data_IF_821481089419
#
_entry.id   IF_821481089419
#
_cell.length_a   1.000
_cell.length_b   1.000
_cell.length_c   1.000
_cell.angle_alpha   90.00
_cell.angle_beta   90.00
_cell.angle_gamma   90.00
#
_symmetry.space_group_name_H-M   'P 1'
#
loop_
_entity.id
_entity.type
_entity.pdbx_description
1 polymer ?
#
# COMPACT_ATOMS: atom_id res chain seq x y z
N UNK A 1 77.16 -17.58 -23.44
CA UNK A 1 76.87 -16.05 -22.28
C UNK A 1 75.57 -15.69 -22.52
N UNK A 2 74.71 -16.52 -21.52
CA UNK A 2 73.17 -16.56 -21.98
C UNK A 2 72.71 -15.57 -21.01
N UNK A 3 72.22 -14.38 -21.27
CA UNK A 3 71.38 -13.22 -20.72
C UNK A 3 70.00 -13.65 -20.11
N UNK A 4 69.40 -14.27 -19.09
CA UNK A 4 68.62 -14.72 -18.70
C UNK A 4 68.02 -13.44 -18.18
N UNK A 5 66.56 -12.92 -18.76
CA UNK A 5 65.44 -11.95 -18.65
C UNK A 5 64.49 -12.19 -17.67
N UNK A 6 64.21 -11.57 -17.20
CA UNK A 6 63.50 -11.55 -15.81
C UNK A 6 62.26 -11.38 -16.20
N UNK A 7 61.35 -11.68 -16.46
CA UNK A 7 60.08 -11.41 -16.54
C UNK A 7 59.21 -11.30 -15.19
N UNK A 8 58.79 -9.36 -15.01
CA UNK A 8 58.29 -9.36 -13.81
C UNK A 8 56.43 -9.50 -14.29
N UNK A 9 55.89 -10.49 -13.81
CA UNK A 9 54.65 -10.40 -13.65
C UNK A 9 53.74 -9.63 -12.34
N UNK A 10 53.31 -8.64 -13.33
CA UNK A 10 52.27 -7.35 -12.58
C UNK A 10 51.28 -8.06 -12.47
N UNK A 11 50.57 -8.49 -10.94
CA UNK A 11 49.64 -8.81 -10.91
C UNK A 11 48.64 -8.42 -10.56
N UNK A 12 48.03 -7.36 -11.44
CA UNK A 12 46.88 -6.31 -11.17
C UNK A 12 45.60 -7.51 -11.07
N UNK A 13 45.84 -6.80 -9.20
CA UNK A 13 44.29 -7.80 -8.50
C UNK A 13 43.34 -6.56 -8.95
N UNK A 14 42.78 -6.99 -9.62
CA UNK A 14 41.00 -5.63 -9.97
C UNK A 14 40.18 -6.18 -8.69
N UNK A 15 40.00 -5.15 -7.57
CA UNK A 15 39.20 -5.43 -6.42
C UNK A 15 37.97 -5.05 -6.97
N UNK A 16 37.42 -6.07 -7.47
CA UNK A 16 35.47 -5.73 -7.48
C UNK A 16 35.26 -5.15 -6.48
N UNK A 17 35.15 -3.77 -6.42
CA UNK A 17 34.13 -3.14 -5.56
C UNK A 17 32.79 -3.44 -5.87
N UNK A 18 32.23 -4.68 -5.34
CA UNK A 18 30.72 -4.43 -4.62
C UNK A 18 30.49 -2.94 -4.67
N UNK A 19 29.96 -2.12 -5.24
CA UNK A 19 29.45 -0.95 -4.74
C UNK A 19 27.67 -1.29 -4.49
N UNK A 20 27.99 -1.61 -3.21
CA UNK A 20 25.73 -1.57 -3.23
C UNK A 20 25.74 0.05 -3.27
N UNK A 21 25.63 0.47 -4.11
CA UNK A 21 24.70 1.64 -4.53
C UNK A 21 23.22 1.41 -3.45
N UNK A 22 23.76 1.87 -1.72
CA UNK A 22 22.22 2.31 -1.20
C UNK A 22 21.54 3.11 -2.22
N UNK A 23 20.12 2.60 -2.89
CA UNK A 23 19.22 3.77 -3.29
C UNK A 23 19.46 4.85 -2.14
N UNK A 24 19.54 6.11 -2.34
CA UNK A 24 18.90 6.81 -1.11
C UNK A 24 17.29 7.12 -1.33
N UNK A 25 17.37 6.65 -0.20
CA UNK A 25 15.69 6.34 -0.12
C UNK A 25 14.91 7.87 -0.34
N UNK A 26 14.30 8.10 -1.19
CA UNK A 26 13.77 9.21 -1.20
C UNK A 26 12.92 9.64 0.04
N UNK A 27 12.95 10.53 0.26
CA UNK A 27 12.34 11.37 1.53
C UNK A 27 11.46 12.23 1.17
N UNK A 28 9.84 11.57 1.48
CA UNK A 28 8.96 12.11 0.94
C UNK A 28 8.41 13.37 2.65
N UNK A 29 7.46 14.80 2.27
CA UNK A 29 7.45 15.32 3.35
C UNK A 29 5.25 15.39 3.61
N UNK A 30 5.23 14.05 3.31
CA UNK A 30 3.88 14.38 3.47
C UNK A 30 3.20 13.64 4.84
N UNK A 31 2.10 14.27 5.00
CA UNK A 31 1.36 13.65 6.38
C UNK A 31 0.79 12.50 5.92
N UNK A 32 0.28 11.75 6.73
CA UNK A 32 -0.62 10.24 6.29
C UNK A 32 -1.89 11.18 5.78
N UNK A 33 -2.58 12.24 6.25
CA UNK A 33 -3.32 13.39 5.75
C UNK A 33 -3.20 13.82 4.47
N UNK A 34 -2.61 14.34 4.31
CA UNK A 34 -1.96 14.50 2.50
C UNK A 34 -2.28 13.71 1.82
N UNK A 35 -1.77 12.03 1.97
CA UNK A 35 -1.94 11.14 1.18
C UNK A 35 -3.69 10.70 1.37
N UNK A 36 -4.64 10.63 2.17
CA UNK A 36 -5.29 10.08 2.43
C UNK A 36 -7.11 11.30 1.40
N UNK A 37 -5.70 12.72 1.66
CA UNK A 37 -6.62 13.45 0.65
C UNK A 37 -6.46 13.62 -0.49
N UNK A 38 -5.38 13.08 -1.11
CA UNK A 38 -5.01 12.77 -2.26
C UNK A 38 -5.76 11.47 -3.13
N UNK A 39 -6.03 10.44 -2.23
CA UNK A 39 -6.44 8.98 -2.65
C UNK A 39 -8.27 9.42 -2.49
N UNK A 40 -8.78 10.43 -1.28
CA UNK A 40 -10.11 11.04 -1.83
C UNK A 40 -10.43 12.11 -2.35
N UNK A 41 -9.90 12.55 -3.14
CA UNK A 41 -10.04 13.83 -4.50
C UNK A 41 -10.10 13.16 -5.54
N UNK A 42 -9.57 12.10 -5.69
CA UNK A 42 -9.35 11.09 -6.87
C UNK A 42 -10.54 10.42 -7.06
N UNK A 43 -11.60 9.86 -6.21
CA UNK A 43 -12.54 9.25 -6.23
C UNK A 43 -13.69 10.18 -6.48
N UNK A 44 -13.36 10.80 -6.04
CA UNK A 44 -14.36 12.56 -5.60
C UNK A 44 -16.05 12.47 -5.24
N UNK A 45 -17.12 11.72 -6.05
CA UNK A 45 -18.42 11.82 -5.24
C UNK A 45 -18.40 10.33 -4.90
N UNK A 46 -17.84 9.18 -5.45
CA UNK A 46 -17.52 8.10 -4.90
C UNK A 46 -16.76 7.75 -3.86
N UNK A 47 -16.05 8.62 -3.16
CA UNK A 47 -15.51 8.26 -1.98
C UNK A 47 -16.68 8.79 -0.79
N UNK A 48 -16.95 7.19 -0.21
CA UNK A 48 -17.71 7.04 0.53
C UNK A 48 -17.87 7.27 2.35
N UNK A 49 -16.50 6.74 2.70
CA UNK A 49 -16.03 6.85 3.98
C UNK A 49 -16.50 8.05 4.98
N UNK A 50 -17.29 8.05 5.63
CA UNK A 50 -17.99 9.45 6.56
C UNK A 50 -17.49 9.59 7.89
N UNK A 51 -17.09 8.84 8.54
CA UNK A 51 -16.39 8.09 9.76
C UNK A 51 -14.78 8.12 9.84
N UNK A 52 -14.45 8.95 10.98
CA UNK A 52 -13.17 8.63 11.36
C UNK A 52 -13.29 7.38 12.01
N UNK A 53 -11.97 6.40 11.86
CA UNK A 53 -11.39 5.20 12.78
C UNK A 53 -10.71 5.79 13.54
N UNK A 54 -10.81 5.04 15.01
CA UNK A 54 -10.35 5.33 16.06
C UNK A 54 -8.98 4.14 16.31
N UNK A 55 -8.71 4.55 17.59
CA UNK A 55 -6.91 3.23 18.18
C UNK A 55 -7.32 2.09 18.11
N UNK A 56 -8.69 1.75 18.80
CA UNK A 56 -8.78 0.12 18.63
C UNK A 56 -9.02 -0.02 17.83
N UNK A 57 -9.72 0.74 16.62
CA UNK A 57 -10.02 0.04 15.33
C UNK A 57 -8.93 -0.22 14.50
N UNK A 58 -7.55 0.46 14.92
CA UNK A 58 -6.30 0.41 14.27
C UNK A 58 -5.66 -0.62 14.75
N UNK A 59 -5.38 -1.07 16.06
CA UNK A 59 -4.91 -2.04 17.15
C UNK A 59 -5.75 -3.12 16.69
N UNK A 60 -7.22 -3.60 16.94
CA UNK A 60 -7.44 -4.64 16.85
C UNK A 60 -8.41 -4.71 15.65
N UNK A 61 -8.89 -4.35 14.67
CA UNK A 61 -8.82 -4.66 13.24
C UNK A 61 -8.22 -4.91 12.17
N UNK A 62 -7.08 -4.21 12.45
CA UNK A 62 -5.71 -4.24 11.87
C UNK A 62 -4.51 -4.80 12.26
N UNK A 63 -4.65 -4.52 13.25
CA UNK A 63 -3.32 -5.45 14.11
C UNK A 63 -2.48 -4.19 14.10
N UNK A 64 -2.04 -2.99 14.05
CA UNK A 64 -1.48 -1.95 13.85
C UNK A 64 -0.50 -2.03 15.51
N UNK A 65 0.80 -2.15 15.41
CA UNK A 65 1.69 -1.72 16.33
C UNK A 65 1.94 -0.68 16.78
N UNK A 66 1.04 0.75 17.36
CA UNK A 66 0.98 2.44 17.38
C UNK A 66 2.58 2.68 17.39
N UNK A 67 3.71 1.78 18.40
CA UNK A 67 4.93 1.90 18.67
C UNK A 67 5.19 2.03 17.17
N UNK A 68 5.18 1.81 15.74
CA UNK A 68 5.67 1.62 14.22
C UNK A 68 4.99 2.99 13.87
N UNK A 69 4.31 3.52 14.35
CA UNK A 69 3.52 4.51 13.33
C UNK A 69 3.69 5.76 13.73
N UNK A 70 3.52 6.35 12.63
CA UNK A 70 4.65 8.01 13.25
C UNK A 70 2.71 8.82 12.81
N UNK A 71 2.53 8.86 11.96
CA UNK A 71 1.15 8.96 11.41
C UNK A 71 -0.02 8.39 11.08
N UNK A 72 -1.15 8.54 11.19
CA UNK A 72 -1.97 7.77 10.49
C UNK A 72 -3.41 8.84 10.18
N UNK A 73 -4.50 9.00 9.15
CA UNK A 73 -5.12 8.90 8.85
C UNK A 73 -6.21 7.83 8.20
N UNK A 74 -7.45 7.49 8.84
CA UNK A 74 -8.18 6.60 8.87
C UNK A 74 -10.04 6.62 8.37
N UNK A 75 -10.22 6.44 7.70
CA UNK A 75 -11.81 6.66 6.99
C UNK A 75 -12.74 5.17 7.04
N UNK A 76 -14.22 5.13 7.67
CA UNK A 76 -14.95 4.06 7.17
C UNK A 76 -16.29 5.07 7.01
N UNK A 77 -16.93 4.00 5.79
CA UNK A 77 -18.36 4.58 5.71
C UNK A 77 -19.34 3.80 6.67
N UNK A 78 -20.30 4.64 7.47
CA UNK A 78 -20.79 4.44 8.75
C UNK A 78 -22.27 3.64 8.67
N UNK A 79 -22.43 3.37 7.63
CA UNK A 79 -23.59 2.22 6.77
C UNK A 79 -23.30 0.87 7.52
N UNK A 80 -24.13 0.46 8.05
CA UNK A 80 -23.49 -0.87 8.45
C UNK A 80 -23.30 -2.09 7.72
N UNK A 81 -22.40 -2.74 7.28
CA UNK A 81 -21.60 -3.84 6.78
C UNK A 81 -20.82 -3.27 5.27
N UNK A 82 -20.92 -2.12 5.26
CA UNK A 82 -20.03 -1.07 4.09
C UNK A 82 -18.81 -1.57 3.95
N UNK A 83 -18.50 -1.85 2.60
CA UNK A 83 -16.65 -2.53 2.43
C UNK A 83 -15.86 -1.00 2.86
N UNK A 84 -16.46 0.06 2.46
CA UNK A 84 -15.72 0.87 1.89
C UNK A 84 -14.83 1.50 3.07
N UNK A 85 -13.50 1.54 2.77
CA UNK A 85 -12.51 2.00 3.79
C UNK A 85 -11.27 2.54 3.49
N UNK A 86 -10.63 3.65 4.20
CA UNK A 86 -9.57 4.00 3.54
C UNK A 86 -8.37 4.30 4.74
N UNK A 87 -7.08 3.42 4.63
CA UNK A 87 -6.61 3.83 6.19
C UNK A 87 -5.36 4.14 5.11
N UNK A 88 -4.76 5.61 5.26
CA UNK A 88 -3.13 5.62 5.22
C UNK A 88 -2.28 5.54 6.50
N UNK A 89 -0.97 5.47 6.66
CA UNK A 89 -0.30 4.70 7.60
C UNK A 89 0.98 5.85 7.64
N UNK A 90 2.02 6.90 8.07
CA UNK A 90 3.02 6.98 7.99
C UNK A 90 3.76 6.16 8.93
N UNK A 91 4.71 5.10 8.71
CA UNK A 91 5.48 4.56 9.69
C UNK A 91 6.61 5.27 10.09
N UNK A 92 7.25 5.22 11.20
CA UNK A 92 8.74 5.31 11.66
C UNK A 92 9.83 4.80 10.56
N UNK A 93 10.86 5.68 10.65
CA UNK A 93 11.49 5.53 9.89
C UNK A 93 12.28 3.91 9.55
N UNK A 94 12.48 3.05 8.30
CA UNK A 94 12.57 2.10 8.27
C UNK A 94 11.15 0.98 8.72
N UNK A 95 10.23 1.38 9.51
CA UNK A 95 9.25 0.21 9.65
C UNK A 95 8.20 0.43 8.39
N UNK A 96 8.20 0.96 7.00
CA UNK A 96 6.80 0.82 6.49
C UNK A 96 6.80 -0.43 5.86
N UNK A 97 7.66 -1.41 5.59
CA UNK A 97 7.74 -2.87 5.30
C UNK A 97 6.51 -3.71 6.43
N UNK A 98 7.05 -4.22 7.34
CA UNK A 98 6.41 -4.13 8.59
C UNK A 98 5.17 -3.44 8.63
N UNK A 99 4.50 -2.42 8.44
CA UNK A 99 3.34 -1.69 8.58
C UNK A 99 2.52 -2.59 7.21
N UNK A 100 3.08 -2.31 6.42
CA UNK A 100 2.56 -3.23 4.41
C UNK A 100 2.10 -4.79 5.24
N UNK A 101 3.61 -5.36 5.52
CA UNK A 101 2.51 -7.00 5.89
C UNK A 101 1.56 -6.86 7.38
N UNK A 102 1.57 -6.12 7.68
CA UNK A 102 0.64 -6.41 8.96
C UNK A 102 -0.52 -5.62 8.37
N UNK A 103 -0.84 -4.77 7.31
CA UNK A 103 -2.19 -4.24 6.61
C UNK A 103 -2.81 -5.51 5.67
N UNK A 104 -1.55 -6.36 4.98
CA UNK A 104 -1.64 -7.39 4.05
C UNK A 104 -2.39 -8.33 5.20
N UNK A 105 -1.65 -8.96 6.15
CA UNK A 105 -2.73 -9.86 6.72
C UNK A 105 -3.74 -9.43 7.41
N UNK A 106 -4.38 -7.98 7.59
CA UNK A 106 -5.38 -7.73 8.10
C UNK A 106 -6.48 -7.81 6.83
N UNK A 107 -5.87 -7.40 5.38
CA UNK A 107 -6.44 -7.75 4.09
C UNK A 107 -7.17 -8.51 4.05
N UNK A 108 -6.28 -9.39 3.65
CA UNK A 108 -6.34 -11.36 3.84
C UNK A 108 -7.59 -11.97 4.95
N UNK A 109 -7.29 -11.75 6.10
CA UNK A 109 -8.17 -11.67 7.31
C UNK A 109 -9.35 -11.42 6.98
N UNK A 110 -9.63 -10.25 6.33
CA UNK A 110 -11.07 -9.72 6.05
C UNK A 110 -11.68 -10.63 4.74
N UNK A 111 -10.57 -10.42 3.63
CA UNK A 111 -11.62 -11.46 2.44
C UNK A 111 -11.74 -12.87 2.89
N UNK A 112 -11.34 -13.53 4.19
CA UNK A 112 -11.29 -14.94 4.06
C UNK A 112 -12.22 -14.80 5.48
N UNK A 113 -12.62 -14.14 6.39
CA UNK A 113 -13.57 -14.25 7.37
C UNK A 113 -14.66 -13.31 7.34
N UNK A 114 -14.50 -12.34 6.97
CA UNK A 114 -15.54 -11.45 7.14
C UNK A 114 -16.50 -11.63 6.19
N UNK A 115 -17.72 -11.01 7.08
CA UNK A 115 -18.97 -11.51 6.73
C UNK A 115 -19.92 -10.28 5.85
N UNK A 116 -19.91 -10.30 4.66
CA UNK A 116 -19.67 -9.48 3.42
C UNK A 116 -21.57 -9.73 2.73
N UNK A 117 -22.21 -8.49 2.29
CA UNK A 117 -23.02 -8.56 1.42
C UNK A 117 -22.37 -9.29 0.01
N UNK A 118 -22.99 -10.48 -0.47
CA UNK A 118 -22.51 -10.91 -2.10
C UNK A 118 -22.08 -9.91 -3.07
N UNK A 119 -22.80 -8.52 -2.88
CA UNK A 119 -22.97 -7.65 -4.02
C UNK A 119 -21.28 -6.78 -3.73
N UNK A 120 -20.84 -7.08 -1.99
CA UNK A 120 -19.60 -6.69 -1.79
C UNK A 120 -18.29 -7.20 -1.92
N UNK A 121 -18.65 -8.57 -2.38
CA UNK A 121 -17.62 -9.28 -2.39
C UNK A 121 -16.25 -9.18 -3.48
N UNK A 122 -17.16 -9.01 -4.62
CA UNK A 122 -15.68 -8.22 -5.86
C UNK A 122 -15.11 -7.38 -5.12
N UNK A 123 -15.52 -6.23 -4.59
CA UNK A 123 -14.85 -4.72 -4.15
C UNK A 123 -14.02 -5.46 -2.97
N UNK A 124 -14.32 -6.49 -1.97
CA UNK A 124 -13.06 -6.73 -0.55
C UNK A 124 -12.39 -7.49 -1.01
N UNK A 125 -13.04 -8.18 -1.95
CA UNK A 125 -11.43 -9.13 -3.16
C UNK A 125 -10.35 -8.30 -3.67
N UNK A 126 -10.90 -7.10 -4.43
CA UNK A 126 -10.25 -6.49 -5.39
C UNK A 126 -9.32 -5.37 -4.04
N UNK A 127 -9.83 -5.36 -3.08
CA UNK A 127 -8.66 -4.63 -2.15
C UNK A 127 -7.50 -4.41 -2.16
N UNK A 128 -6.44 -3.51 -1.98
CA UNK A 128 -5.07 -3.55 -2.10
C UNK A 128 -4.47 -2.75 -0.49
N UNK A 129 -2.99 -3.51 -0.48
CA UNK A 129 -2.29 -2.87 -0.03
C UNK A 129 -1.09 -2.19 -0.70
N UNK A 130 -0.80 -0.69 -0.50
CA UNK A 130 0.60 -0.51 -1.43
C UNK A 130 1.36 0.53 -0.54
N UNK A 131 2.62 0.31 -0.42
CA UNK A 131 3.62 0.82 -0.08
C UNK A 131 4.69 2.15 -0.94
N UNK A 132 5.03 3.02 -0.18
CA UNK A 132 6.08 3.80 -1.26
C UNK A 132 6.86 5.03 0.49
N UNK A 133 7.86 4.22 0.10
CA UNK A 133 8.98 3.66 1.68
C UNK A 133 8.52 3.57 2.87
N UNK A 134 8.01 4.31 3.90
CA UNK A 134 7.50 4.50 5.20
C UNK A 134 5.92 5.08 4.87
N UNK A 135 5.22 5.06 3.90
CA UNK A 135 4.02 5.52 3.32
C UNK A 135 3.41 4.00 3.21
N UNK A 136 2.33 3.89 3.80
CA UNK A 136 1.52 2.55 3.57
C UNK A 136 -0.08 3.06 3.45
N UNK A 137 -0.83 2.12 2.73
CA UNK A 137 -2.37 2.81 2.25
C UNK A 137 -3.08 1.77 2.06
N UNK A 138 -3.72 1.07 3.06
CA UNK A 138 -5.00 0.26 2.16
C UNK A 138 -6.00 0.37 2.17
N UNK A 139 -6.70 0.17 0.80
CA UNK A 139 -7.44 0.82 0.30
C UNK A 139 -8.55 -0.21 -0.84
N UNK A 140 -9.69 -0.37 0.08
CA UNK A 140 -10.96 -0.52 -0.55
C UNK A 140 -11.92 0.36 -0.43
N UNK A 141 -11.97 0.73 -1.89
CA UNK A 141 -13.46 2.04 -1.82
C UNK A 141 -13.93 1.96 -3.48
N UNK A 142 -14.51 2.90 -3.91
CA UNK A 142 -14.72 2.72 -5.39
C UNK A 142 -16.70 2.03 -5.35
N UNK A 143 -16.93 2.33 -6.70
CA UNK A 143 -18.29 2.00 -7.21
C UNK A 143 -18.66 0.65 -6.87
N UNK A 144 -19.73 0.44 -6.49
CA UNK A 144 -20.87 -1.00 -6.79
C UNK A 144 -20.94 -1.24 -8.10
N UNK A 145 -20.97 -1.87 -8.78
CA UNK A 145 -21.20 -2.54 -9.90
C UNK A 145 -22.81 -2.73 -10.15
N UNK A 146 -23.07 -1.99 -10.59
CA UNK A 146 -24.79 -1.68 -10.40
C UNK A 146 -25.40 -2.65 -11.27
N UNK A 147 -24.86 -3.18 -12.77
CA UNK A 147 -25.18 -4.27 -13.53
C UNK A 147 -26.09 -5.50 -13.07
N UNK A 148 -27.32 -5.57 -13.27
CA UNK A 148 -27.74 -7.26 -12.74
C UNK A 148 -27.73 -7.96 -13.52
N UNK A 149 -26.55 -8.33 -14.43
CA UNK A 149 -26.76 -8.62 -15.70
C UNK A 149 -25.30 -9.19 -16.02
N UNK A 150 -24.32 -8.29 -14.63
CA UNK A 150 -22.88 -8.96 -14.64
C UNK A 150 -22.78 -9.88 -14.03
N UNK A 151 -21.54 -10.92 -14.76
CA UNK A 151 -21.40 -12.02 -14.25
C UNK A 151 -19.93 -11.82 -13.08
N UNK A 152 -19.99 -12.94 -12.46
CA UNK A 152 -18.81 -12.71 -10.96
C UNK A 152 -17.47 -11.88 -11.80
N UNK A 153 -16.95 -12.35 -13.07
CA UNK A 153 -15.79 -12.02 -13.54
C UNK A 153 -15.83 -10.85 -13.69
N UNK A 154 -16.90 -10.02 -14.89
CA UNK A 154 -17.15 -8.52 -15.19
C UNK A 154 -16.97 -7.79 -13.83
N UNK A 155 -18.02 -8.50 -12.54
CA UNK A 155 -17.83 -7.69 -11.55
C UNK A 155 -16.38 -7.31 -10.93
N UNK A 156 -16.29 -8.55 -10.49
CA UNK A 156 -14.28 -8.35 -10.26
C UNK A 156 -13.62 -7.83 -10.94
N UNK A 157 -13.49 -7.63 -12.61
CA UNK A 157 -12.79 -6.59 -13.07
C UNK A 157 -13.06 -5.27 -13.03
N UNK A 158 -14.17 -4.95 -12.87
CA UNK A 158 -15.05 -3.59 -12.40
C UNK A 158 -14.20 -2.90 -11.16
N UNK A 159 -14.42 -3.95 -10.05
CA UNK A 159 -13.80 -3.77 -8.89
C UNK A 159 -12.67 -3.51 -8.22
N UNK A 160 -11.76 -4.09 -9.43
CA UNK A 160 -10.12 -3.97 -9.40
C UNK A 160 -10.21 -2.35 -9.96
N UNK A 161 -10.62 -2.18 -11.39
CA UNK A 161 -10.59 -0.97 -11.81
C UNK A 161 -10.80 0.02 -11.23
N UNK A 162 -12.23 -0.05 -10.02
CA UNK A 162 -12.34 0.87 -9.06
C UNK A 162 -11.58 1.30 -8.06
N UNK A 163 -10.83 0.10 -7.13
CA UNK A 163 -9.46 0.07 -6.37
C UNK A 163 -8.45 0.91 -7.28
N UNK A 164 -8.12 0.83 -8.42
CA UNK A 164 -6.93 1.15 -8.69
C UNK A 164 -6.98 2.71 -8.88
N UNK A 165 -7.68 3.36 -8.57
CA UNK A 165 -8.13 4.85 -9.27
C UNK A 165 -6.93 5.28 -7.62
N UNK A 166 -7.58 4.85 -6.35
CA UNK A 166 -6.79 4.85 -5.39
C UNK A 166 -5.26 4.90 -5.44
N UNK A 167 -5.17 3.63 -5.91
CA UNK A 167 -3.53 2.89 -5.82
C UNK A 167 -2.93 4.00 -7.01
N UNK A 168 -3.49 3.89 -8.23
CA UNK A 168 -2.72 5.09 -9.41
C UNK A 168 -2.81 6.77 -8.63
N UNK A 169 -3.51 7.00 -7.76
CA UNK A 169 -3.42 8.40 -6.73
C UNK A 169 -2.07 8.17 -5.66
N UNK A 170 -2.64 7.18 -5.15
CA UNK A 170 -1.07 7.09 -4.14
C UNK A 170 0.02 6.98 -4.58
N UNK A 171 0.62 6.16 -6.10
CA UNK A 171 1.40 6.17 -7.06
C UNK A 171 1.92 7.81 -7.44
N UNK A 172 0.93 8.35 -7.50
CA UNK A 172 1.45 9.47 -8.31
C UNK A 172 1.84 10.23 -7.35
N UNK A 173 1.97 10.38 -5.58
CA UNK A 173 2.39 11.30 -5.30
C UNK A 173 3.95 10.80 -5.06
N UNK A 174 4.35 9.85 -5.13
CA UNK A 174 5.68 9.22 -5.07
C UNK A 174 6.47 8.73 -6.43
N UNK A 175 5.72 9.16 -7.56
CA UNK A 175 6.62 8.74 -8.71
C UNK A 175 7.46 10.12 -9.29
N UNK A 176 7.77 10.94 -8.72
CA UNK A 176 8.80 12.13 -9.25
C UNK A 176 10.29 11.91 -8.72
#
# INVERSE_FOLDING_TARGET
MKKISVFLVLCLSLGLFAACSKEEEKTYDYTAGDVYDAIKEAYGEDFLPDGDMNEEEYTVTYGLDMDKVEDIKAGITMISFHPDRLLVAKAKEGEGESVEETLEAARDNMVETGMWYPANLAKVNASQVVRAGDYVAFIMLGAVDEREDATEEEAAEFAKEQVQIGVDAFNALFEE
#
